data_IF_220836734410
#
_entry.id   IF_220836734410
#
_cell.length_a   1.000
_cell.length_b   1.000
_cell.length_c   1.000
_cell.angle_alpha   90.00
_cell.angle_beta   90.00
_cell.angle_gamma   90.00
#
_symmetry.space_group_name_H-M   'P 1'
#
loop_
_entity.id
_entity.type
_entity.pdbx_description
1 polymer ?
#
# COMPACT_ATOMS: atom_id res chain seq x y z
N UNK A 1 -10.35 0.92 13.44
CA UNK A 1 -9.67 1.98 13.48
C UNK A 1 -8.99 2.78 12.34
N UNK A 2 -8.89 4.18 11.62
CA UNK A 2 -8.36 4.76 10.64
C UNK A 2 -6.82 4.66 10.69
N UNK A 3 -6.37 3.88 9.60
CA UNK A 3 -4.86 4.38 9.14
C UNK A 3 -4.28 5.05 8.75
N UNK A 4 -3.69 5.61 8.02
CA UNK A 4 -2.72 6.42 7.28
C UNK A 4 -1.80 5.32 6.56
N UNK A 5 -2.14 4.61 5.85
CA UNK A 5 -1.09 3.80 4.88
C UNK A 5 -0.30 4.60 3.64
N UNK A 6 1.29 4.64 3.43
CA UNK A 6 2.02 5.38 2.24
C UNK A 6 2.33 3.69 1.79
N UNK A 7 2.23 3.87 0.76
CA UNK A 7 2.37 2.81 -0.13
C UNK A 7 2.88 3.43 -1.32
N UNK A 8 3.47 2.65 -2.82
CA UNK A 8 3.93 2.85 -3.83
C UNK A 8 3.82 1.99 -4.79
N UNK A 9 3.28 2.18 -5.97
CA UNK A 9 3.03 1.18 -7.10
C UNK A 9 4.21 1.06 -7.82
N UNK A 10 4.70 0.03 -8.49
CA UNK A 10 5.72 -0.46 -9.25
C UNK A 10 5.32 -1.05 -10.96
N UNK A 11 4.61 -0.29 -11.87
CA UNK A 11 4.61 -0.75 -13.34
C UNK A 11 5.36 0.23 -14.16
N UNK A 12 5.78 -0.04 -14.85
CA UNK A 12 6.54 0.78 -15.72
C UNK A 12 6.10 0.15 -17.68
N UNK A 13 5.80 1.28 -18.60
CA UNK A 13 5.06 0.76 -19.71
C UNK A 13 5.95 -0.66 -20.36
N UNK A 14 6.70 -0.84 -19.99
CA UNK A 14 7.35 -2.43 -20.82
C UNK A 14 6.87 -3.60 -19.88
N UNK A 15 5.75 -3.58 -18.59
CA UNK A 15 5.62 -4.44 -17.95
C UNK A 15 6.70 -4.94 -16.82
N UNK A 16 7.51 -4.07 -16.48
CA UNK A 16 8.87 -4.33 -15.24
C UNK A 16 7.95 -3.91 -14.08
N UNK A 17 7.99 -4.40 -12.98
CA UNK A 17 7.99 -3.73 -11.63
C UNK A 17 9.06 -2.97 -11.31
N UNK A 18 8.94 -1.39 -11.12
CA UNK A 18 9.84 -1.00 -11.32
C UNK A 18 9.53 0.03 -9.83
N UNK A 19 10.03 -0.25 -8.48
CA UNK A 19 9.69 0.71 -7.35
C UNK A 19 9.65 1.95 -7.59
N UNK A 20 9.16 2.82 -7.54
CA UNK A 20 9.45 4.08 -7.54
C UNK A 20 8.83 4.95 -6.44
N UNK A 21 9.81 5.41 -5.34
CA UNK A 21 10.16 5.58 -3.95
C UNK A 21 9.78 7.45 -4.25
N UNK A 22 9.43 7.85 -5.16
CA UNK A 22 9.37 9.08 -5.74
C UNK A 22 7.63 9.57 -5.86
N UNK A 23 6.75 8.74 -6.31
CA UNK A 23 5.70 8.49 -6.31
C UNK A 23 5.03 8.06 -5.05
N UNK A 24 5.26 8.24 -3.64
CA UNK A 24 4.49 7.85 -3.10
C UNK A 24 3.17 8.34 -2.81
N UNK A 25 2.16 6.73 -2.55
CA UNK A 25 0.76 7.23 -2.80
C UNK A 25 0.22 7.55 -1.17
N UNK A 26 -0.76 7.92 -0.55
CA UNK A 26 -1.40 7.45 0.48
C UNK A 26 -2.69 6.99 0.21
N UNK A 27 -3.34 6.20 1.26
CA UNK A 27 -4.17 5.95 1.17
C UNK A 27 -4.71 5.52 3.05
N UNK A 28 -6.33 6.35 3.18
CA UNK A 28 -6.78 5.83 4.25
C UNK A 28 -7.73 5.00 4.76
N UNK A 29 -7.54 3.63 5.30
CA UNK A 29 -7.99 2.43 5.14
C UNK A 29 -8.51 2.35 6.79
N UNK A 30 -9.63 1.41 6.83
CA UNK A 30 -10.44 1.36 7.79
C UNK A 30 -9.47 -0.05 8.11
N UNK A 31 -9.03 -0.42 9.52
CA UNK A 31 -8.60 -1.65 10.24
C UNK A 31 -8.57 -1.90 11.46
N UNK A 32 -9.07 -3.41 11.99
CA UNK A 32 -9.35 -3.19 12.87
C UNK A 32 -8.05 -3.13 13.66
N UNK A 33 -8.18 -2.98 15.03
CA UNK A 33 -7.65 -2.70 16.37
C UNK A 33 -6.21 -3.24 16.21
N UNK A 34 -6.81 -4.88 16.24
CA UNK A 34 -5.86 -6.00 16.94
C UNK A 34 -4.95 -6.33 15.46
N UNK A 35 -5.25 -5.68 14.34
CA UNK A 35 -4.52 -5.67 12.65
C UNK A 35 -3.53 -3.96 12.74
N UNK A 36 -3.95 -3.51 13.70
CA UNK A 36 -3.20 -2.17 13.27
C UNK A 36 -1.46 -2.04 12.81
N UNK A 37 -0.59 -2.91 13.55
CA UNK A 37 0.44 -3.43 13.47
C UNK A 37 1.18 -4.52 11.96
N UNK A 38 0.03 -5.03 11.96
CA UNK A 38 -0.14 -6.21 10.73
C UNK A 38 0.38 -5.81 9.65
N UNK A 39 1.81 -5.72 9.10
CA UNK A 39 2.21 -4.46 7.96
C UNK A 39 1.30 -5.33 6.50
N UNK A 40 1.12 -7.00 6.80
CA UNK A 40 0.96 -7.92 5.73
C UNK A 40 -1.07 -7.50 5.28
N UNK A 41 -1.52 -7.33 6.69
CA UNK A 41 -2.91 -7.00 6.63
C UNK A 41 -3.01 -5.39 5.66
N UNK A 42 -2.06 -4.66 6.36
CA UNK A 42 -2.47 -3.42 5.64
C UNK A 42 -1.87 -3.43 4.19
N UNK A 43 -0.98 -4.19 3.77
CA UNK A 43 -0.53 -4.45 2.22
C UNK A 43 -1.83 -4.75 1.45
N UNK A 44 -2.48 -5.94 1.94
CA UNK A 44 -3.24 -6.54 1.46
C UNK A 44 -4.67 -5.93 1.24
N UNK A 45 -5.04 -4.70 2.75
CA UNK A 45 -5.79 -4.00 2.28
C UNK A 45 -5.79 -2.97 1.44
N UNK A 46 -4.46 -1.96 1.03
CA UNK A 46 -4.36 -1.03 0.46
C UNK A 46 -4.31 -2.59 -1.25
N UNK A 47 -3.94 -3.11 -1.63
CA UNK A 47 -4.30 -4.40 -2.35
C UNK A 47 -5.70 -4.37 -2.52
N UNK A 48 -7.05 -4.52 -1.94
CA UNK A 48 -8.06 -4.38 -1.94
C UNK A 48 -8.84 -3.39 -2.52
N UNK A 49 -8.05 -2.10 -1.82
CA UNK A 49 -8.74 -0.52 -2.57
C UNK A 49 -8.06 0.16 -3.82
N UNK A 50 -6.93 -0.60 -4.29
CA UNK A 50 -6.10 -0.05 -5.61
C UNK A 50 -6.17 -0.84 -6.25
N UNK A 51 -6.45 -0.58 -7.66
CA UNK A 51 -6.07 -1.11 -9.07
C UNK A 51 -4.99 -1.98 -9.29
N UNK A 52 -4.03 -1.35 -8.48
CA UNK A 52 -2.55 -1.96 -9.23
C UNK A 52 -2.13 -3.22 -8.60
N UNK A 53 -1.74 -3.91 -9.16
CA UNK A 53 -1.09 -5.51 -8.89
C UNK A 53 0.15 -5.23 -8.34
N UNK A 54 0.71 -4.37 -8.75
CA UNK A 54 2.35 -3.95 -8.11
C UNK A 54 2.45 -3.69 -6.94
N UNK A 55 1.89 -3.59 -5.80
CA UNK A 55 1.94 -2.45 -4.66
C UNK A 55 2.87 -3.12 -3.45
N UNK A 56 3.59 -1.52 -2.84
CA UNK A 56 4.51 -1.82 -1.44
C UNK A 56 4.26 -1.22 -0.60
N UNK A 57 3.69 -1.38 0.05
CA UNK A 57 3.75 -0.46 1.76
C UNK A 57 5.08 0.21 1.75
N UNK A 58 5.07 1.23 2.52
CA UNK A 58 6.15 1.94 2.83
C UNK A 58 6.11 1.87 4.03
N UNK A 59 4.93 2.67 4.65
CA UNK A 59 5.37 3.05 6.25
C UNK A 59 3.56 3.17 6.42
N UNK A 60 2.84 3.18 7.90
CA UNK A 60 1.71 3.25 7.85
C UNK A 60 1.74 3.93 9.55
N UNK A 61 0.76 4.61 9.81
CA UNK A 61 0.46 5.32 11.06
C UNK A 61 -1.25 5.52 11.52
#
# INVERSE_FOLDING_TARGET
MKVTATYITGENSSGNVIWDHNNKKKIDLEIPDSKKQDEEFVEQKIAENVSDQNIKLVHFE
#
